data_IF_420213382060
#
_entry.id   IF_420213382060
#
_cell.length_a   1.000
_cell.length_b   1.000
_cell.length_c   1.000
_cell.angle_alpha   90.00
_cell.angle_beta   90.00
_cell.angle_gamma   90.00
#
_symmetry.space_group_name_H-M   'P 1'
#
loop_
_entity.id
_entity.type
_entity.pdbx_description
1 polymer ?
#
# COMPACT_ATOMS: atom_id res chain seq x y z
N UNK A 1 15.17 24.26 -12.49
CA UNK A 1 15.22 23.77 -11.63
C UNK A 1 14.13 23.79 -10.33
N UNK A 2 13.52 22.93 -10.09
CA UNK A 2 12.20 22.88 -9.00
C UNK A 2 12.96 22.35 -7.46
N UNK A 3 12.87 23.78 -6.31
CA UNK A 3 12.92 23.30 -4.98
C UNK A 3 12.52 21.94 -4.91
N UNK A 4 13.15 21.55 -3.44
CA UNK A 4 13.28 19.92 -3.10
C UNK A 4 11.72 19.87 -2.25
N UNK A 5 11.54 21.03 -1.46
CA UNK A 5 10.43 20.67 -1.10
C UNK A 5 9.10 20.95 -1.85
N UNK A 6 9.13 20.90 -2.94
CA UNK A 6 7.90 20.87 -4.24
C UNK A 6 7.85 19.33 -4.73
N UNK A 7 8.97 18.92 -4.34
CA UNK A 7 8.77 17.51 -4.97
C UNK A 7 9.44 16.40 -4.12
N UNK A 8 9.03 16.46 -2.80
CA UNK A 8 8.89 15.51 -1.77
C UNK A 8 7.99 14.65 -1.41
N UNK A 9 8.54 13.19 -1.64
CA UNK A 9 7.44 12.02 -1.90
C UNK A 9 6.70 11.96 -0.52
N UNK A 10 5.55 11.45 -0.86
CA UNK A 10 5.05 10.67 0.40
C UNK A 10 5.52 9.67 0.94
N UNK A 11 5.57 9.42 2.29
CA UNK A 11 6.39 8.64 3.13
C UNK A 11 5.38 7.18 3.43
N UNK A 12 5.56 5.82 2.90
CA UNK A 12 4.60 4.59 2.87
C UNK A 12 4.86 3.76 4.62
N UNK A 13 6.07 4.22 4.89
CA UNK A 13 7.23 3.69 6.15
C UNK A 13 6.32 3.49 7.34
N UNK A 14 5.19 4.15 8.17
CA UNK A 14 4.79 3.46 8.94
C UNK A 14 3.57 2.67 8.93
N UNK A 15 3.28 2.79 7.47
CA UNK A 15 1.91 1.84 7.25
C UNK A 15 2.52 0.42 6.82
N UNK A 16 4.06 0.78 6.15
CA UNK A 16 4.81 -1.08 5.69
C UNK A 16 5.30 -1.41 7.06
N UNK A 17 5.50 -0.81 7.92
CA UNK A 17 5.97 -0.88 9.25
C UNK A 17 5.11 -1.84 10.17
N UNK A 18 3.93 -1.34 10.23
CA UNK A 18 2.65 -2.07 10.44
C UNK A 18 2.38 -3.21 10.18
N UNK A 19 2.21 -3.27 8.43
CA UNK A 19 2.24 -4.74 7.71
C UNK A 19 3.35 -5.51 7.98
N UNK A 20 4.57 -5.33 8.26
CA UNK A 20 6.00 -6.51 8.59
C UNK A 20 5.61 -6.42 10.06
N UNK A 21 5.12 -5.51 10.51
CA UNK A 21 4.76 -6.54 12.54
C UNK A 21 3.83 -7.26 12.22
N UNK A 22 2.59 -6.92 12.19
CA UNK A 22 1.77 -7.66 11.74
C UNK A 22 1.53 -8.98 10.78
N UNK A 23 2.52 -9.31 9.91
CA UNK A 23 2.41 -10.29 9.43
C UNK A 23 3.53 -11.37 10.38
N UNK A 24 5.21 -10.51 10.45
CA UNK A 24 5.98 -11.00 11.54
C UNK A 24 4.92 -11.94 12.73
N UNK A 25 4.20 -11.34 13.17
CA UNK A 25 3.15 -11.72 14.82
C UNK A 25 2.42 -12.75 14.80
N UNK A 26 1.64 -12.34 13.52
CA UNK A 26 0.65 -13.31 13.32
C UNK A 26 0.37 -14.62 12.61
N UNK A 27 1.66 -14.64 11.61
CA UNK A 27 2.20 -15.25 10.66
C UNK A 27 0.73 -15.91 9.77
N UNK A 28 0.16 -15.20 9.85
CA UNK A 28 -1.35 -15.20 8.94
C UNK A 28 -1.83 -13.92 8.06
N UNK A 29 -1.69 -14.40 6.56
CA UNK A 29 -1.78 -13.83 5.44
C UNK A 29 -3.75 -12.90 5.69
N UNK A 30 -4.30 -13.50 6.11
CA UNK A 30 -5.63 -12.84 6.39
C UNK A 30 -5.54 -12.15 7.40
N UNK A 31 -5.24 -12.29 8.37
CA UNK A 31 -5.01 -11.10 9.48
C UNK A 31 -4.55 -9.74 9.48
N UNK A 32 -3.00 -10.44 8.38
CA UNK A 32 -2.45 -8.95 8.09
C UNK A 32 -2.94 -8.53 7.04
N UNK A 33 -3.70 -9.14 6.39
CA UNK A 33 -4.88 -8.27 5.27
C UNK A 33 -6.10 -7.17 6.23
N UNK A 34 -6.22 -7.58 7.13
CA UNK A 34 -7.34 -7.35 7.84
C UNK A 34 -6.62 -6.17 8.78
N UNK A 35 -5.84 -6.43 9.97
CA UNK A 35 -5.50 -5.08 10.61
C UNK A 35 -4.52 -4.41 9.80
N UNK A 36 -3.56 -5.83 9.30
CA UNK A 36 -2.01 -4.14 8.78
C UNK A 36 -2.54 -3.59 7.59
N UNK A 37 -3.43 -4.06 6.88
CA UNK A 37 -4.21 -3.53 5.58
C UNK A 37 -4.96 -2.34 6.44
N UNK A 38 -5.44 -2.38 7.59
CA UNK A 38 -6.62 -1.34 8.22
C UNK A 38 -5.59 -0.22 8.47
N UNK A 39 -4.39 -0.35 9.02
CA UNK A 39 -3.23 0.45 9.46
C UNK A 39 -2.44 1.21 8.31
N UNK A 40 -2.83 0.18 7.24
CA UNK A 40 -2.03 0.86 6.33
C UNK A 40 -2.30 2.47 5.56
N UNK A 41 -3.92 1.90 5.37
CA UNK A 41 -4.66 3.11 4.72
C UNK A 41 -4.95 4.27 5.90
N UNK A 42 -5.05 4.00 7.23
CA UNK A 42 -5.37 5.02 8.16
C UNK A 42 -4.01 5.86 8.67
N UNK A 43 -2.65 5.56 8.86
CA UNK A 43 -1.33 5.83 9.58
C UNK A 43 -0.75 6.85 7.89
N UNK A 44 -1.55 6.48 6.91
CA UNK A 44 -1.20 7.11 5.62
C UNK A 44 -1.02 8.63 5.89
N UNK A 45 -1.40 9.13 5.99
CA UNK A 45 -2.34 10.71 6.39
C UNK A 45 -1.99 11.35 7.60
N UNK A 46 -1.76 10.64 8.67
CA UNK A 46 -0.95 10.85 10.03
C UNK A 46 0.31 11.10 9.57
N UNK A 47 0.92 10.01 8.90
CA UNK A 47 2.32 9.62 8.73
C UNK A 47 3.23 10.54 7.46
N UNK A 48 2.37 11.17 6.86
CA UNK A 48 2.63 12.18 5.69
C UNK A 48 2.77 13.46 6.50
N UNK A 49 1.49 14.00 8.04
CA UNK A 49 1.83 15.22 8.28
C UNK A 49 2.80 16.25 8.70
N UNK A 50 3.70 15.42 9.11
CA UNK A 50 5.02 15.66 9.35
C UNK A 50 6.14 16.68 8.43
N UNK A 51 5.70 15.67 7.24
CA UNK A 51 6.26 16.66 5.80
C UNK A 51 5.35 17.47 4.81
N UNK A 52 4.19 17.46 5.49
CA UNK A 52 3.25 18.34 4.35
C UNK A 52 2.57 19.11 5.27
N UNK A 53 2.71 19.11 6.45
CA UNK A 53 1.52 19.88 7.30
C UNK A 53 2.18 21.67 7.69
N UNK A 54 3.90 22.06 7.02
CA UNK A 54 3.96 23.33 7.46
C UNK A 54 3.94 24.07 5.74
N UNK A 55 3.10 22.53 4.98
CA UNK A 55 3.03 23.47 3.15
C UNK A 55 1.42 23.66 3.12
N UNK A 56 0.85 23.32 4.10
CA UNK A 56 -0.84 23.58 3.99
C UNK A 56 -1.29 25.23 4.08
N UNK A 57 -0.75 26.03 2.73
CA UNK A 57 -0.83 27.32 3.00
C UNK A 57 -2.14 27.04 2.01
N UNK A 58 -2.92 27.87 1.56
CA UNK A 58 -4.16 28.45 1.03
C UNK A 58 -3.87 28.37 -0.33
N UNK A 59 -3.42 27.30 -1.28
CA UNK A 59 -3.20 27.30 -3.05
C UNK A 59 -4.09 27.65 -3.61
N UNK A 60 -4.00 28.05 -4.66
CA UNK A 60 -4.67 29.02 -5.36
C UNK A 60 -5.26 27.59 -6.38
N UNK A 61 -6.65 27.86 -6.89
CA UNK A 61 -7.27 26.71 -7.80
C UNK A 61 -6.68 26.81 -9.06
N UNK A 62 -5.89 25.58 -9.37
CA UNK A 62 -5.00 25.22 -10.72
C UNK A 62 -5.67 23.92 -11.44
N UNK A 63 -6.91 24.14 -12.56
CA UNK A 63 -7.60 23.08 -12.97
C UNK A 63 -6.88 21.59 -13.41
N UNK A 64 -5.92 21.57 -13.53
CA UNK A 64 -5.14 20.41 -14.05
C UNK A 64 -5.15 19.58 -12.67
N UNK A 65 -4.80 20.04 -11.23
CA UNK A 65 -4.83 19.28 -9.73
C UNK A 65 -6.22 18.53 -9.52
N UNK A 66 -6.51 17.29 -9.57
CA UNK A 66 -7.41 16.71 -9.02
C UNK A 66 -7.22 16.72 -7.40
N UNK A 67 -7.71 18.18 -6.54
CA UNK A 67 -7.87 18.08 -5.56
C UNK A 67 -8.98 18.38 -4.70
N UNK A 68 -9.00 18.02 -3.41
CA UNK A 68 -10.63 18.59 -2.80
C UNK A 68 -10.72 20.11 -3.00
N UNK A 69 -11.50 20.48 -4.08
CA UNK A 69 -12.38 21.47 -4.20
C UNK A 69 -13.64 20.86 -3.20
N UNK A 70 -13.88 21.47 -2.76
CA UNK A 70 -15.18 21.25 -1.76
C UNK A 70 -16.87 21.18 -2.40
N UNK A 71 -17.26 19.94 -2.52
CA UNK A 71 -18.64 19.76 -2.90
C UNK A 71 -19.80 20.05 -1.90
N UNK A 72 -20.90 20.36 -2.56
CA UNK A 72 -22.19 20.68 -1.59
C UNK A 72 -22.66 19.50 -0.58
N UNK A 73 -21.96 18.11 -0.64
CA UNK A 73 -22.07 17.31 -0.03
C UNK A 73 -21.03 16.87 0.60
N UNK A 74 -20.27 17.91 0.86
CA UNK A 74 -18.97 17.26 2.05
C UNK A 74 -18.77 18.76 3.12
N UNK A 75 -18.84 17.76 4.46
CA UNK A 75 -18.77 18.80 5.75
C UNK A 75 -17.28 18.91 5.96
N UNK A 76 -16.99 20.09 5.72
CA UNK A 76 -15.70 20.83 5.33
C UNK A 76 -14.65 20.44 6.82
N UNK A 77 -14.43 18.87 6.97
CA UNK A 77 -13.19 18.81 7.84
C UNK A 77 -13.03 16.95 8.31
N UNK A 78 -14.41 16.83 7.98
CA UNK A 78 -14.63 15.38 7.74
C UNK A 78 -13.64 14.27 6.67
N UNK A 79 -13.84 15.30 5.86
CA UNK A 79 -13.17 14.16 4.52
C UNK A 79 -11.96 13.80 4.57
N UNK A 80 -10.74 13.70 5.39
CA UNK A 80 -9.58 13.17 5.80
C UNK A 80 -10.05 11.90 6.17
N UNK A 81 -11.14 11.86 7.36
CA UNK A 81 -11.54 11.00 8.17
C UNK A 81 -11.86 9.66 7.37
N UNK A 82 -12.98 10.28 6.76
CA UNK A 82 -13.67 9.69 5.50
C UNK A 82 -12.70 9.10 4.30
N UNK A 83 -12.25 9.73 3.99
CA UNK A 83 -11.21 8.77 2.90
C UNK A 83 -9.89 7.92 3.50
N UNK A 84 -9.66 8.39 4.77
CA UNK A 84 -8.38 7.23 5.89
C UNK A 84 -9.57 6.06 5.59
N UNK A 85 -10.60 6.32 6.12
CA UNK A 85 -11.25 4.80 6.49
C UNK A 85 -12.04 4.51 4.76
N UNK A 86 -12.02 4.73 3.75
CA UNK A 86 -12.42 3.89 2.93
C UNK A 86 -10.99 3.55 2.28
N UNK A 87 -9.65 4.44 2.19
CA UNK A 87 -8.48 4.05 1.80
C UNK A 87 -7.94 2.57 2.62
N UNK A 88 -8.26 2.91 4.02
CA UNK A 88 -8.08 1.05 4.82
C UNK A 88 -9.13 0.30 4.39
N UNK A 89 -10.09 0.04 3.66
CA UNK A 89 -11.10 -0.83 2.89
C UNK A 89 -10.65 -1.30 1.97
N UNK A 90 -10.15 -0.52 1.02
CA UNK A 90 -10.14 -0.57 -0.26
C UNK A 90 -8.30 -1.28 -0.69
N UNK A 91 -7.42 -0.67 0.55
CA UNK A 91 -6.06 -1.55 0.71
C UNK A 91 -6.00 -3.05 1.37
N UNK A 92 -7.20 -3.27 2.17
CA UNK A 92 -7.50 -4.74 2.37
C UNK A 92 -7.47 -5.56 1.28
N UNK A 93 -8.21 -5.17 0.70
CA UNK A 93 -9.29 -5.90 -0.78
C UNK A 93 -7.79 -5.91 -2.24
N UNK A 94 -6.90 -4.61 -2.11
CA UNK A 94 -5.67 -4.92 -2.75
C UNK A 94 -4.83 -5.75 -2.28
N UNK A 95 -4.42 -5.81 -0.90
CA UNK A 95 -3.70 -6.79 -0.25
C UNK A 95 -4.04 -7.95 -0.74
N UNK A 96 -4.93 -8.46 -0.56
CA UNK A 96 -5.64 -9.82 -0.61
C UNK A 96 -5.21 -10.07 -2.39
N UNK A 97 -5.82 -9.01 -3.32
CA UNK A 97 -5.21 -9.99 -4.55
C UNK A 97 -3.85 -9.66 -5.04
N UNK A 98 -2.95 -8.83 -4.33
CA UNK A 98 -1.79 -8.62 -4.75
C UNK A 98 -1.45 -10.14 -4.22
N UNK A 99 -1.66 -10.43 -2.74
CA UNK A 99 -1.14 -11.45 -2.51
C UNK A 99 -1.49 -12.60 -3.19
N UNK A 100 -2.66 -13.16 -3.25
CA UNK A 100 -2.65 -14.04 -4.68
C UNK A 100 -1.46 -13.64 -5.80
N UNK A 101 -1.77 -12.67 -6.14
CA UNK A 101 -0.75 -12.59 -7.40
C UNK A 101 0.69 -13.13 -7.22
N UNK A 102 1.14 -12.39 -6.11
CA UNK A 102 2.39 -13.43 -5.23
C UNK A 102 2.88 -14.67 -4.91
N UNK A 103 1.22 -14.80 -4.91
CA UNK A 103 1.31 -16.98 -4.46
C UNK A 103 1.74 -17.44 -6.01
N UNK A 104 1.19 -16.75 -7.15
CA UNK A 104 1.39 -17.18 -8.48
C UNK A 104 2.50 -16.64 -9.25
N UNK A 105 3.48 -15.80 -8.60
CA UNK A 105 4.48 -15.33 -9.48
C UNK A 105 5.42 -16.04 -8.54
N UNK A 106 5.51 -16.24 -7.12
CA UNK A 106 6.31 -17.18 -6.35
C UNK A 106 6.19 -18.69 -7.01
N UNK A 107 5.42 -18.67 -7.60
CA UNK A 107 5.55 -20.29 -8.22
C UNK A 107 6.47 -20.03 -9.35
N UNK A 108 7.63 -20.58 -8.93
CA UNK A 108 8.82 -20.38 -9.82
C UNK A 108 9.10 -21.14 -10.88
N UNK A 109 8.48 -21.73 -11.82
CA UNK A 109 8.74 -22.55 -13.01
C UNK A 109 10.35 -22.83 -13.48
N UNK A 110 11.05 -23.69 -12.71
CA UNK A 110 12.27 -23.64 -13.03
C UNK A 110 12.11 -24.96 -13.94
N UNK A 111 12.65 -24.75 -14.96
CA UNK A 111 12.91 -25.71 -16.02
C UNK A 111 14.42 -26.22 -16.15
N UNK A 112 14.51 -27.34 -14.95
CA UNK A 112 15.85 -27.68 -14.21
C UNK A 112 16.31 -29.00 -15.71
N UNK A 113 17.04 -28.54 -16.06
CA UNK A 113 17.87 -29.13 -17.46
C UNK A 113 18.61 -30.44 -16.73
N UNK A 114 18.19 -31.54 -16.32
CA UNK A 114 19.06 -32.67 -15.75
C UNK A 114 20.43 -33.11 -16.64
N UNK A 115 21.32 -33.97 -16.32
CA UNK A 115 22.85 -34.14 -17.10
C UNK A 115 22.35 -35.01 -18.14
N UNK A 116 20.56 -35.55 -18.32
CA UNK A 116 20.43 -36.12 -19.50
C UNK A 116 19.62 -35.48 -20.70
N UNK A 117 19.48 -33.75 -20.69
CA UNK A 117 18.62 -33.13 -21.25
C UNK A 117 17.46 -33.32 -20.93
N UNK A 118 17.10 -33.96 -20.18
CA UNK A 118 15.52 -33.80 -20.09
C UNK A 118 15.33 -32.38 -18.92
N UNK A 119 14.49 -31.77 -19.62
CA UNK A 119 13.77 -30.93 -19.03
C UNK A 119 12.43 -31.08 -18.48
N UNK A 120 12.29 -31.00 -17.05
CA UNK A 120 11.11 -31.58 -16.14
C UNK A 120 10.74 -30.02 -14.89
N UNK A 121 9.41 -29.76 -15.24
CA UNK A 121 8.97 -28.71 -14.55
C UNK A 121 8.92 -29.06 -13.49
N UNK A 122 9.71 -28.24 -12.29
CA UNK A 122 9.20 -28.75 -10.90
C UNK A 122 8.67 -27.40 -10.10
N UNK A 123 7.27 -27.99 -9.57
CA UNK A 123 6.88 -26.82 -8.98
C UNK A 123 7.85 -26.76 -7.61
N UNK A 124 8.24 -25.49 -6.85
CA UNK A 124 8.87 -25.69 -5.46
C UNK A 124 7.83 -25.18 -4.47
N UNK A 125 7.20 -26.13 -3.65
CA UNK A 125 5.82 -25.54 -2.59
C UNK A 125 6.72 -24.72 -1.62
N UNK A 126 7.80 -24.84 -1.57
CA UNK A 126 8.94 -24.44 -0.34
C UNK A 126 8.71 -22.95 0.18
N UNK A 127 7.94 -22.36 -0.19
CA UNK A 127 7.36 -20.59 -0.13
C UNK A 127 5.77 -20.61 0.88
N UNK A 128 5.79 -21.46 1.58
CA UNK A 128 4.52 -21.77 2.18
C UNK A 128 4.89 -22.46 3.50
N UNK A 129 5.71 -21.87 4.23
CA UNK A 129 5.66 -22.32 5.54
C UNK A 129 5.80 -21.09 6.66
#
# INVERSE_FOLDING_TARGET
>A
HYPLNFVTPGTMLPGALMLDFTMYLTRNWLITALVGGAFFGLLFYPGNWAIFGPTHLPIVVEYVRHIEQGSLRTFGGHTTVIAAFFASFVSMLMFAVWWYLGKVYCTAFFYVKGKRGRVVQRNDVTAFG
#
